data_IF_510421329180
#
_entry.id   IF_510421329180
#
_cell.length_a   1.000
_cell.length_b   1.000
_cell.length_c   1.000
_cell.angle_alpha   90.00
_cell.angle_beta   90.00
_cell.angle_gamma   90.00
#
_symmetry.space_group_name_H-M   'P 1'
#
loop_
_entity.id
_entity.type
_entity.pdbx_description
1 polymer ?
#
# COMPACT_ATOMS: atom_id res chain seq x y z
N UNK A 1 11.66 -66.78 -15.99
CA UNK A 1 11.23 -67.28 -17.14
C UNK A 1 10.54 -66.09 -17.53
N UNK A 2 10.92 -65.25 -18.53
CA UNK A 2 11.94 -64.91 -19.75
C UNK A 2 11.90 -63.42 -19.58
N UNK A 3 13.07 -62.75 -19.39
CA UNK A 3 14.80 -62.63 -20.51
C UNK A 3 13.91 -62.65 -21.72
N UNK A 4 14.40 -60.85 -22.16
CA UNK A 4 14.80 -60.45 -23.81
C UNK A 4 15.45 -59.14 -23.18
N UNK A 5 16.11 -58.22 -23.48
CA UNK A 5 17.34 -58.55 -24.21
C UNK A 5 17.48 -57.80 -25.43
N UNK A 6 18.18 -56.88 -25.25
CA UNK A 6 19.39 -55.54 -26.71
C UNK A 6 17.98 -54.99 -27.29
N UNK A 7 18.43 -53.67 -27.31
CA UNK A 7 20.19 -53.45 -28.24
C UNK A 7 20.19 -51.86 -28.47
N UNK A 8 21.49 -51.72 -28.17
CA UNK A 8 22.44 -50.71 -28.61
C UNK A 8 21.60 -49.43 -29.66
N UNK A 9 22.49 -48.20 -29.75
CA UNK A 9 22.45 -47.39 -30.72
C UNK A 9 22.84 -45.92 -30.61
N UNK A 10 24.11 -45.78 -30.59
CA UNK A 10 24.84 -44.43 -30.44
C UNK A 10 24.54 -43.53 -30.96
N UNK A 11 25.57 -41.78 -30.85
CA UNK A 11 24.94 -40.59 -31.40
C UNK A 11 25.30 -40.08 -32.47
N UNK A 12 24.47 -39.27 -32.79
CA UNK A 12 25.29 -38.69 -34.14
C UNK A 12 25.36 -36.83 -33.66
N UNK A 13 26.50 -36.68 -33.64
CA UNK A 13 27.17 -35.33 -33.56
C UNK A 13 27.35 -34.50 -34.96
N UNK A 14 26.64 -33.63 -35.38
CA UNK A 14 26.35 -32.27 -36.51
C UNK A 14 27.28 -31.58 -35.82
N UNK A 15 28.58 -31.23 -35.78
CA UNK A 15 29.67 -30.16 -36.31
C UNK A 15 28.83 -29.05 -37.98
N UNK A 16 28.45 -27.88 -38.00
CA UNK A 16 28.78 -27.25 -38.70
C UNK A 16 29.48 -25.80 -38.08
N UNK A 17 30.18 -25.77 -38.12
CA UNK A 17 31.61 -23.91 -38.62
C UNK A 17 30.62 -23.61 -40.10
N UNK A 18 31.13 -22.12 -39.47
CA UNK A 18 30.73 -21.39 -40.71
C UNK A 18 31.44 -20.13 -40.12
N UNK A 19 32.47 -19.47 -40.30
CA UNK A 19 32.68 -18.55 -40.65
C UNK A 19 32.47 -17.38 -41.00
N UNK A 20 32.63 -15.44 -40.81
CA UNK A 20 33.03 -14.60 -41.26
C UNK A 20 32.05 -14.05 -42.20
N UNK A 21 32.00 -12.56 -41.95
CA UNK A 21 31.83 -11.82 -43.09
C UNK A 21 31.41 -10.35 -42.64
N UNK A 22 32.54 -9.16 -42.27
CA UNK A 22 32.67 -8.22 -41.53
C UNK A 22 32.01 -7.45 -43.08
N UNK A 23 31.51 -6.59 -42.64
CA UNK A 23 31.05 -5.15 -43.91
C UNK A 23 30.77 -3.93 -42.57
N UNK A 24 32.17 -3.59 -42.86
CA UNK A 24 32.14 -1.94 -42.51
C UNK A 24 31.35 -1.02 -43.93
N UNK A 25 30.65 -0.02 -43.38
CA UNK A 25 29.79 0.46 -43.99
C UNK A 25 29.78 2.25 -44.01
N UNK A 26 30.83 2.87 -43.93
CA UNK A 26 30.88 4.39 -43.28
C UNK A 26 29.82 5.03 -44.70
N UNK A 27 28.81 5.97 -44.21
CA UNK A 27 27.86 6.89 -45.16
C UNK A 27 27.72 8.05 -43.89
N UNK A 28 29.12 9.00 -44.38
CA UNK A 28 28.66 10.53 -43.54
C UNK A 28 27.03 11.72 -44.27
N UNK A 29 26.96 12.19 -43.81
CA UNK A 29 26.17 13.52 -44.04
C UNK A 29 25.27 13.68 -44.20
N UNK A 30 24.53 14.37 -43.70
CA UNK A 30 22.91 15.15 -44.36
C UNK A 30 21.89 15.83 -43.27
N UNK A 31 22.54 17.24 -42.85
CA UNK A 31 21.86 18.15 -42.29
C UNK A 31 20.54 18.06 -42.88
N UNK A 32 19.15 18.40 -42.39
CA UNK A 32 17.73 18.53 -42.99
C UNK A 32 17.26 19.47 -41.57
N UNK A 33 17.24 20.62 -41.38
CA UNK A 33 16.68 21.58 -40.62
C UNK A 33 15.03 21.19 -41.23
N UNK A 34 13.88 21.34 -40.86
CA UNK A 34 12.90 21.71 -40.62
C UNK A 34 11.84 22.22 -39.64
N UNK A 35 11.92 23.28 -39.69
CA UNK A 35 11.39 24.22 -39.28
C UNK A 35 9.47 23.90 -38.99
N UNK A 36 8.77 23.73 -38.03
CA UNK A 36 7.36 23.57 -37.93
C UNK A 36 7.19 23.43 -36.86
N UNK A 37 6.77 24.94 -36.39
CA UNK A 37 6.39 25.51 -35.08
C UNK A 37 4.78 25.35 -35.18
N UNK A 38 3.92 24.60 -34.55
CA UNK A 38 2.29 24.56 -33.77
C UNK A 38 3.04 24.31 -32.80
N UNK A 39 2.66 25.47 -31.62
CA UNK A 39 2.09 25.27 -30.18
C UNK A 39 0.80 25.06 -30.43
N UNK A 40 0.30 24.36 -29.25
CA UNK A 40 -0.98 24.21 -28.78
C UNK A 40 -0.59 23.79 -27.25
N UNK A 41 -0.04 24.14 -26.16
CA UNK A 41 0.44 24.18 -25.26
C UNK A 41 -0.75 24.11 -23.85
N UNK A 42 -1.21 22.98 -24.09
CA UNK A 42 -2.36 23.12 -22.47
C UNK A 42 -1.85 22.91 -21.32
N UNK A 43 -0.50 23.54 -20.49
CA UNK A 43 -0.48 23.55 -19.30
C UNK A 43 -1.43 23.33 -18.62
N UNK A 44 -1.94 22.09 -18.10
CA UNK A 44 -2.37 21.76 -17.04
C UNK A 44 -2.10 21.99 -15.64
N UNK A 45 -1.44 23.31 -15.19
CA UNK A 45 -1.06 23.83 -13.76
C UNK A 45 -1.63 23.05 -12.93
N UNK A 46 -1.17 22.25 -12.34
CA UNK A 46 -1.72 21.30 -11.00
C UNK A 46 -0.98 21.89 -10.20
N UNK A 47 -0.96 23.27 -9.34
CA UNK A 47 -0.35 23.71 -8.62
C UNK A 47 -0.57 22.78 -7.30
N UNK A 48 0.40 22.17 -6.86
CA UNK A 48 0.67 21.26 -6.23
C UNK A 48 0.83 22.48 -4.68
N UNK A 49 0.24 22.37 -3.58
CA UNK A 49 -0.03 22.95 -2.55
C UNK A 49 1.75 22.63 -1.81
N UNK A 50 2.30 23.97 -2.03
CA UNK A 50 3.70 23.65 -1.38
C UNK A 50 3.70 23.91 0.29
N UNK A 51 4.13 23.55 1.25
CA UNK A 51 4.47 23.93 2.85
C UNK A 51 3.31 23.08 3.06
N UNK A 52 3.24 23.41 4.82
CA UNK A 52 2.61 22.42 5.60
C UNK A 52 1.39 21.47 5.03
N UNK A 53 0.39 22.32 4.59
CA UNK A 53 -0.54 21.52 3.75
C UNK A 53 -0.44 20.57 2.88
N UNK A 54 0.69 21.07 2.12
CA UNK A 54 0.99 19.80 1.11
C UNK A 54 1.91 18.72 1.48
N UNK A 55 2.12 18.67 3.04
CA UNK A 55 2.72 17.53 3.83
C UNK A 55 1.80 17.08 4.42
N UNK A 56 0.69 17.41 4.45
CA UNK A 56 -0.73 16.67 5.23
C UNK A 56 -1.73 16.18 4.17
N UNK A 57 -1.45 17.01 2.69
CA UNK A 57 -2.27 16.34 1.67
C UNK A 57 -1.53 15.17 1.06
N UNK A 58 -0.13 15.29 1.47
CA UNK A 58 0.89 13.72 0.58
C UNK A 58 0.57 12.95 1.59
N UNK A 59 0.61 13.22 2.95
CA UNK A 59 0.56 12.11 3.98
C UNK A 59 -1.35 11.35 3.99
N UNK A 60 -2.02 12.04 3.52
CA UNK A 60 -3.52 11.56 3.14
C UNK A 60 -3.88 11.25 1.74
N UNK A 61 -3.27 11.38 0.40
CA UNK A 61 -3.96 11.26 -0.79
C UNK A 61 -2.88 10.54 -1.45
N UNK A 62 -3.62 9.01 -1.64
CA UNK A 62 -2.31 8.40 -3.05
C UNK A 62 -2.33 9.28 -4.30
N UNK A 63 -0.98 9.33 -4.64
CA UNK A 63 -0.73 9.73 -6.03
C UNK A 63 -0.63 8.28 -7.08
N UNK A 64 -1.86 8.34 -8.12
CA UNK A 64 -2.21 7.16 -8.84
C UNK A 64 -0.58 7.49 -10.23
N UNK A 65 -0.04 7.06 -10.93
CA UNK A 65 0.89 7.16 -11.54
C UNK A 65 0.98 5.49 -12.17
N UNK A 66 0.98 6.13 -13.53
CA UNK A 66 1.07 4.66 -14.53
C UNK A 66 0.96 3.04 -14.46
N UNK A 67 0.40 2.91 -15.19
CA UNK A 67 -0.45 1.56 -15.57
C UNK A 67 0.36 0.88 -17.08
N UNK A 68 1.30 -0.44 -16.06
CA UNK A 68 1.26 -1.49 -16.71
C UNK A 68 1.48 -3.00 -15.97
N UNK A 69 0.82 -3.90 -16.30
CA UNK A 69 1.08 -5.57 -16.16
C UNK A 69 0.73 -6.17 -14.96
N UNK A 70 -0.58 -5.93 -15.37
CA UNK A 70 -1.72 -6.63 -14.21
C UNK A 70 -1.78 -7.45 -13.24
N UNK A 71 -0.97 -8.92 -13.83
CA UNK A 71 -1.08 -10.29 -13.11
C UNK A 71 0.26 -10.40 -12.04
N UNK A 72 1.31 -10.17 -12.84
CA UNK A 72 2.87 -9.85 -12.17
C UNK A 72 2.24 -9.14 -11.04
N UNK A 73 1.70 -7.85 -11.14
CA UNK A 73 1.80 -6.74 -10.12
C UNK A 73 1.43 -7.40 -8.57
N UNK A 74 0.13 -7.85 -8.71
CA UNK A 74 -0.36 -8.29 -7.33
C UNK A 74 0.64 -9.32 -6.68
N UNK A 75 1.42 -9.96 -7.44
CA UNK A 75 2.43 -11.24 -6.84
C UNK A 75 3.23 -10.41 -6.42
N UNK A 76 3.91 -9.42 -7.07
CA UNK A 76 4.88 -8.65 -6.65
C UNK A 76 4.73 -7.63 -5.46
N UNK A 77 3.88 -6.69 -5.64
CA UNK A 77 3.20 -6.32 -4.11
C UNK A 77 2.89 -7.00 -3.62
N UNK A 78 2.53 -8.64 -3.14
CA UNK A 78 2.61 -8.81 -2.03
C UNK A 78 4.06 -9.44 -1.51
N UNK A 79 4.75 -9.55 -2.79
CA UNK A 79 6.57 -9.81 -2.51
C UNK A 79 7.15 -8.35 -1.67
N UNK A 80 6.76 -7.40 -2.45
CA UNK A 80 7.12 -6.10 -1.50
C UNK A 80 6.57 -5.89 0.11
N UNK A 81 4.74 -5.76 0.09
CA UNK A 81 4.69 -5.71 1.68
C UNK A 81 5.14 -6.80 2.71
N UNK A 82 5.67 -8.07 2.17
CA UNK A 82 6.24 -9.15 3.19
C UNK A 82 8.25 -8.11 3.34
N UNK A 83 8.55 -8.21 1.87
CA UNK A 83 9.89 -7.30 2.40
C UNK A 83 9.70 -5.97 3.27
N UNK A 84 8.69 -5.31 3.04
CA UNK A 84 8.75 -4.32 4.00
C UNK A 84 8.51 -4.52 5.47
N UNK A 85 7.84 -5.24 5.66
CA UNK A 85 7.35 -5.87 7.13
C UNK A 85 8.55 -6.25 7.67
N UNK A 86 9.37 -7.22 7.13
CA UNK A 86 11.04 -7.75 7.62
C UNK A 86 11.85 -6.64 7.83
N UNK A 87 11.99 -6.11 6.88
CA UNK A 87 13.05 -4.86 6.77
C UNK A 87 12.41 -3.63 7.79
N UNK A 88 11.12 -3.45 8.19
CA UNK A 88 10.72 -2.72 9.42
C UNK A 88 10.98 -3.70 10.46
N UNK A 89 10.69 -4.70 10.62
CA UNK A 89 10.75 -5.31 11.88
C UNK A 89 11.96 -5.37 12.45
N UNK A 90 12.99 -5.86 11.57
CA UNK A 90 14.81 -5.73 11.94
C UNK A 90 14.56 -4.11 12.42
N UNK A 91 14.30 -2.80 11.56
CA UNK A 91 14.55 -2.11 12.01
C UNK A 91 14.29 -1.68 13.31
N UNK A 92 12.68 -1.96 13.86
CA UNK A 92 12.33 -1.82 15.00
C UNK A 92 13.37 -2.60 16.00
N UNK A 93 13.73 -3.91 15.90
CA UNK A 93 14.23 -4.59 16.67
C UNK A 93 15.45 -4.15 16.85
N UNK A 94 16.30 -3.53 15.83
CA UNK A 94 17.87 -2.60 16.01
C UNK A 94 17.65 -1.51 16.81
N UNK A 95 16.34 -0.43 16.75
CA UNK A 95 16.14 0.64 17.54
C UNK A 95 15.94 0.24 19.26
N UNK A 96 15.00 -1.05 19.29
CA UNK A 96 15.14 -1.59 20.37
C UNK A 96 16.17 -1.99 21.05
N UNK A 97 16.99 -2.85 20.67
CA UNK A 97 18.29 -3.13 20.84
C UNK A 97 19.05 -2.09 22.14
N UNK A 98 19.06 -0.71 21.03
CA UNK A 98 19.97 0.14 21.35
C UNK A 98 19.29 1.10 22.30
N UNK A 99 18.20 1.46 22.66
CA UNK A 99 17.20 1.66 24.18
C UNK A 99 16.99 0.67 24.52
N UNK A 100 17.56 -0.41 24.32
CA UNK A 100 18.23 -1.40 26.02
C UNK A 100 19.24 -1.36 26.50
N UNK A 101 20.06 -1.02 25.55
CA UNK A 101 21.25 -0.73 26.14
C UNK A 101 21.18 0.51 26.94
N UNK A 102 20.87 2.01 26.03
CA UNK A 102 20.59 3.23 27.31
C UNK A 102 20.08 2.81 28.47
N UNK A 103 18.82 1.68 28.82
CA UNK A 103 18.50 1.47 29.74
C UNK A 103 19.41 1.18 30.38
N UNK A 104 20.16 -0.20 30.59
CA UNK A 104 21.03 -1.18 31.17
C UNK A 104 22.32 0.02 31.80
N UNK A 105 22.25 1.62 30.71
CA UNK A 105 23.42 2.18 31.10
C UNK A 105 22.90 3.25 32.07
N UNK A 106 21.71 3.75 32.09
CA UNK A 106 20.87 4.71 32.92
C UNK A 106 20.28 3.76 34.11
N UNK A 107 20.21 2.55 34.36
CA UNK A 107 19.07 1.96 35.08
C UNK A 107 17.50 2.36 35.75
N UNK A 108 17.35 3.15 34.60
CA UNK A 108 15.90 3.41 34.29
C UNK A 108 14.82 2.19 34.54
N UNK A 109 14.12 2.34 35.45
CA UNK A 109 12.60 1.13 35.53
C UNK A 109 11.89 1.77 34.24
N UNK A 110 11.50 3.14 33.89
CA UNK A 110 10.77 3.91 33.64
C UNK A 110 11.11 3.46 31.72
N UNK A 111 12.41 3.79 31.34
CA UNK A 111 13.04 3.62 29.99
C UNK A 111 12.75 1.99 30.24
N UNK A 112 12.94 1.02 30.89
CA UNK A 112 12.76 -0.44 30.74
C UNK A 112 11.63 -0.51 30.41
N UNK A 113 10.20 0.19 30.77
CA UNK A 113 8.81 -0.28 30.42
C UNK A 113 8.38 0.60 28.84
N UNK A 114 9.16 1.54 28.71
CA UNK A 114 9.56 2.34 27.23
C UNK A 114 9.53 1.05 26.25
N UNK A 115 10.98 0.69 26.49
CA UNK A 115 11.51 -0.25 25.72
C UNK A 115 10.93 -1.44 25.43
N UNK A 116 10.40 -2.11 26.51
CA UNK A 116 9.81 -3.26 26.75
C UNK A 116 8.29 -2.77 25.50
N UNK A 117 7.67 -1.37 25.98
CA UNK A 117 6.25 -1.42 24.96
C UNK A 117 6.64 -1.33 23.78
N UNK A 118 7.92 -0.83 23.22
CA UNK A 118 8.30 -0.14 21.54
C UNK A 118 8.84 -2.07 21.11
N UNK A 119 9.37 -3.32 21.93
CA UNK A 119 9.29 -4.51 21.37
C UNK A 119 8.05 -5.10 21.22
N UNK A 120 7.23 -4.48 21.93
CA UNK A 120 5.92 -5.54 21.63
C UNK A 120 5.34 -4.61 20.48
N UNK A 121 5.11 -3.35 20.36
CA UNK A 121 4.92 -2.69 18.87
C UNK A 121 5.32 -2.95 18.22
N UNK A 122 6.81 -3.54 17.53
CA UNK A 122 7.46 -4.08 17.05
C UNK A 122 6.90 -5.47 16.08
N UNK A 123 5.99 -6.59 17.53
CA UNK A 123 5.55 -7.52 17.33
C UNK A 123 4.00 -7.44 16.32
N UNK A 124 3.76 -5.91 16.52
CA UNK A 124 1.82 -5.44 15.78
C UNK A 124 2.39 -5.76 14.11
N UNK A 125 3.47 -6.13 13.85
CA UNK A 125 3.66 -6.60 12.48
C UNK A 125 3.25 -7.81 11.52
N UNK A 126 3.63 -8.93 12.33
CA UNK A 126 3.64 -10.31 12.49
C UNK A 126 2.25 -10.70 12.22
N UNK A 127 1.03 -10.36 12.88
CA UNK A 127 -0.39 -10.31 12.32
C UNK A 127 -0.30 -9.82 10.12
N UNK A 128 0.06 -9.01 10.20
CA UNK A 128 -0.13 -8.10 8.80
C UNK A 128 0.79 -9.24 7.92
N UNK A 129 2.28 -9.85 8.41
CA UNK A 129 3.17 -10.44 7.58
C UNK A 129 2.32 -11.60 7.44
N UNK A 130 1.69 -12.32 8.39
CA UNK A 130 0.68 -13.65 8.36
C UNK A 130 -0.35 -13.67 7.27
N UNK A 131 -1.01 -12.49 7.23
CA UNK A 131 -2.05 -11.81 6.24
C UNK A 131 -1.76 -11.72 4.70
N UNK A 132 -0.20 -11.11 4.57
CA UNK A 132 0.24 -11.10 3.24
C UNK A 132 0.96 -12.85 2.47
N UNK A 133 0.96 -13.52 3.72
CA UNK A 133 1.41 -14.83 3.50
C UNK A 133 0.06 -15.38 3.03
N UNK A 134 -1.07 -15.34 3.87
CA UNK A 134 -2.41 -16.19 3.44
C UNK A 134 -3.17 -15.72 2.49
N UNK A 135 -3.19 -14.24 1.96
CA UNK A 135 -3.68 -13.60 0.94
C UNK A 135 -3.12 -14.09 -0.94
N UNK A 136 -1.60 -15.05 -0.39
CA UNK A 136 -0.77 -15.59 -1.64
C UNK A 136 -0.87 -17.16 -1.53
N UNK A 137 -2.59 -17.77 -0.98
CA UNK A 137 -2.52 -18.99 -0.91
C UNK A 137 -3.88 -18.56 -2.16
N UNK A 138 -3.81 -20.26 -2.82
CA UNK A 138 -5.17 -20.45 -3.61
C UNK A 138 -6.32 -20.71 -3.12
N UNK A 139 -7.34 -19.86 -3.99
CA UNK A 139 -8.72 -20.18 -3.44
C UNK A 139 -8.94 -21.54 -3.64
N UNK A 140 -9.56 -22.41 -2.52
CA UNK A 140 -10.02 -23.47 -2.35
C UNK A 140 -11.88 -23.58 -2.11
N UNK A 141 -12.41 -24.83 -2.37
CA UNK A 141 -13.71 -25.27 -1.99
C UNK A 141 -14.30 -24.58 -1.29
N UNK A 142 -13.31 -23.64 0.24
CA UNK A 142 -14.08 -23.26 1.24
C UNK A 142 -14.05 -21.85 1.09
N UNK A 143 -12.84 -21.36 0.21
CA UNK A 143 -12.46 -20.25 0.04
C UNK A 143 -12.64 -19.28 -1.09
N UNK A 144 -14.13 -19.60 -1.93
CA UNK A 144 -13.94 -19.67 -3.14
C UNK A 144 -13.04 -18.22 -3.79
N UNK A 145 -13.13 -17.28 -3.04
CA UNK A 145 -12.74 -15.86 -3.50
C UNK A 145 -11.38 -15.93 -3.21
N UNK A 146 -10.69 -17.07 -2.31
CA UNK A 146 -9.58 -16.84 -1.46
C UNK A 146 -9.05 -16.59 -0.60
N UNK A 147 -8.05 -16.01 0.38
CA UNK A 147 -8.02 -15.54 1.45
C UNK A 147 -7.29 -13.91 1.37
N UNK A 148 -7.55 -13.49 0.34
CA UNK A 148 -7.36 -11.37 -0.19
C UNK A 148 -7.82 -10.76 1.43
N UNK A 149 -8.83 -11.38 1.97
CA UNK A 149 -9.54 -10.61 3.30
C UNK A 149 -8.75 -10.33 4.20
N UNK A 150 -8.29 -11.41 4.38
CA UNK A 150 -7.29 -11.80 5.68
C UNK A 150 -6.08 -10.49 6.07
N UNK A 151 -5.90 -9.64 4.86
CA UNK A 151 -5.31 -8.64 4.82
C UNK A 151 -6.07 -7.10 5.34
N UNK A 152 -7.67 -7.16 4.70
CA UNK A 152 -8.65 -5.95 5.37
C UNK A 152 -8.54 -6.27 7.22
N UNK A 153 -8.48 -7.75 7.46
CA UNK A 153 -8.74 -8.06 8.61
C UNK A 153 -7.53 -7.87 10.03
N UNK A 154 -6.47 -7.65 9.39
CA UNK A 154 -5.59 -7.46 9.92
C UNK A 154 -5.09 -5.46 10.06
N UNK A 155 -5.59 -4.95 9.04
CA UNK A 155 -5.74 -3.98 9.25
C UNK A 155 -6.76 -3.42 10.08
N UNK A 156 -8.06 -4.12 10.27
CA UNK A 156 -8.79 -3.64 11.55
C UNK A 156 -8.30 -4.06 12.71
N UNK A 157 -7.35 -5.12 13.10
CA UNK A 157 -6.67 -5.20 14.09
C UNK A 157 -5.67 -4.62 14.13
N UNK A 158 -4.74 -4.01 13.50
CA UNK A 158 -3.88 -2.98 13.85
C UNK A 158 -4.72 -1.42 14.11
N UNK A 159 -5.86 -1.55 13.54
CA UNK A 159 -6.86 0.22 14.31
C UNK A 159 -7.08 0.07 15.38
N UNK A 160 -7.93 -1.31 15.78
CA UNK A 160 -8.02 -1.71 17.46
C UNK A 160 -6.73 -1.71 18.53
N UNK A 161 -5.28 -2.05 17.95
CA UNK A 161 -4.44 -1.69 18.33
C UNK A 161 -3.94 -0.65 19.10
N UNK A 162 -3.98 0.34 18.10
CA UNK A 162 -3.87 1.75 17.60
C UNK A 162 -4.71 2.53 18.43
N UNK A 163 -5.66 2.52 18.66
CA UNK A 163 -7.29 2.91 19.33
C UNK A 163 -6.93 2.54 21.00
N UNK A 164 -6.43 1.50 20.92
CA UNK A 164 -5.88 1.11 22.56
C UNK A 164 -4.81 2.04 23.27
N UNK A 165 -3.90 1.73 21.94
CA UNK A 165 -2.73 2.69 22.66
C UNK A 165 -3.32 4.06 23.05
N UNK A 166 -3.63 4.44 21.69
CA UNK A 166 -4.31 5.92 22.16
C UNK A 166 -4.87 6.57 22.89
N UNK A 167 -5.73 5.38 23.50
CA UNK A 167 -6.37 5.56 24.96
C UNK A 167 -5.74 5.81 26.07
N UNK A 168 -4.48 4.59 26.40
CA UNK A 168 -3.16 4.00 27.27
C UNK A 168 -2.63 5.50 27.39
N UNK A 169 -2.17 6.56 26.18
CA UNK A 169 -1.67 7.45 26.03
C UNK A 169 -2.49 8.54 26.76
N UNK A 170 -3.21 9.02 26.04
CA UNK A 170 -4.32 10.05 26.47
C UNK A 170 -4.31 10.01 28.24
N UNK A 171 -4.61 8.89 28.73
CA UNK A 171 -5.01 8.47 30.03
C UNK A 171 -3.82 8.59 30.81
N UNK A 172 -2.73 8.37 30.38
CA UNK A 172 -1.56 8.38 30.85
C UNK A 172 -0.72 9.74 30.85
N UNK A 173 -1.29 10.70 30.07
CA UNK A 173 -0.60 12.62 30.07
C UNK A 173 -1.69 12.94 30.85
N UNK A 174 -2.84 12.75 31.40
CA UNK A 174 -4.08 13.56 32.00
C UNK A 174 -3.17 12.61 33.50
N UNK A 175 -2.92 11.50 33.79
CA UNK A 175 -2.27 11.52 34.74
C UNK A 175 -1.06 12.24 35.26
N UNK A 176 -0.47 12.12 34.64
CA UNK A 176 0.87 13.33 34.82
C UNK A 176 0.47 14.70 34.74
N UNK A 177 -0.30 15.13 34.33
CA UNK A 177 -1.22 16.12 34.62
C UNK A 177 -1.36 17.07 35.77
N UNK A 178 -2.23 15.78 36.50
CA UNK A 178 -3.10 15.20 37.60
C UNK A 178 -1.68 15.12 38.84
N UNK A 179 -0.91 14.55 38.76
CA UNK A 179 -0.12 13.88 39.26
C UNK A 179 1.47 14.10 38.78
N UNK A 180 1.97 15.52 39.07
CA UNK A 180 3.60 15.25 38.54
C UNK A 180 4.29 14.22 39.21
N UNK A 181 4.84 13.46 37.85
CA UNK A 181 6.36 12.88 38.28
C UNK A 181 7.72 13.47 38.19
N UNK A 182 8.72 12.97 39.19
CA UNK A 182 9.65 13.77 38.99
C UNK A 182 10.45 12.77 37.83
N UNK A 183 11.10 13.61 36.46
CA UNK A 183 11.62 13.12 35.75
C UNK A 183 13.34 12.89 36.29
N UNK A 184 13.77 11.53 36.39
CA UNK A 184 15.11 11.36 36.80
C UNK A 184 16.00 11.20 35.41
N UNK A 185 17.04 11.45 35.83
CA UNK A 185 18.19 10.83 34.28
C UNK A 185 17.72 11.70 32.93
N UNK A 186 17.58 12.81 32.76
CA UNK A 186 16.72 13.36 31.72
C UNK A 186 17.41 13.47 30.65
N UNK A 187 18.83 13.38 30.28
CA UNK A 187 19.76 12.96 29.58
C UNK A 187 19.59 11.62 28.62
N UNK A 188 18.87 10.54 29.22
CA UNK A 188 19.30 9.22 29.47
C UNK A 188 17.89 8.91 28.66
N UNK A 189 16.89 10.19 28.97
CA UNK A 189 15.77 10.04 28.58
C UNK A 189 15.43 10.58 27.41
N UNK A 190 16.00 11.62 26.81
CA UNK A 190 16.07 12.86 25.50
C UNK A 190 16.71 11.79 24.73
N UNK A 191 18.08 10.79 25.41
CA UNK A 191 18.28 9.59 23.96
C UNK A 191 17.58 9.06 23.20
N UNK A 192 16.94 8.00 24.87
CA UNK A 192 16.49 7.17 24.28
C UNK A 192 14.91 7.35 23.39
N UNK A 193 14.33 8.82 24.05
CA UNK A 193 13.23 9.30 23.11
C UNK A 193 13.87 9.87 21.49
N UNK A 194 14.80 10.48 21.43
CA UNK A 194 15.82 10.42 19.79
C UNK A 194 15.44 8.87 19.28
N UNK A 195 16.24 8.03 19.68
CA UNK A 195 16.14 7.15 19.64
C UNK A 195 15.15 6.21 18.55
N UNK A 196 13.70 6.24 19.65
CA UNK A 196 12.78 5.42 19.28
C UNK A 196 12.12 6.89 18.43
N UNK A 197 12.28 8.08 18.43
CA UNK A 197 11.33 9.01 17.30
C UNK A 197 12.22 8.56 16.04
N UNK A 198 13.39 8.26 15.75
CA UNK A 198 13.99 8.35 14.41
C UNK A 198 14.22 6.90 14.08
N UNK A 199 13.82 5.87 14.71
CA UNK A 199 13.74 4.49 14.35
C UNK A 199 12.08 4.21 14.02
N UNK A 200 11.02 4.85 14.80
CA UNK A 200 9.60 4.62 14.34
C UNK A 200 9.63 5.75 13.34
N UNK A 201 9.78 6.50 13.25
CA UNK A 201 9.60 7.47 11.67
C UNK A 201 10.35 6.95 10.16
N UNK A 202 11.20 6.81 10.53
CA UNK A 202 12.35 5.95 9.24
C UNK A 202 11.06 4.58 9.18
N UNK A 203 10.38 3.57 9.91
CA UNK A 203 9.65 2.78 9.95
C UNK A 203 8.38 3.26 9.28
N UNK A 204 8.06 4.08 9.96
CA UNK A 204 6.77 4.86 9.40
C UNK A 204 6.47 5.16 7.92
N UNK A 205 7.59 5.71 7.70
CA UNK A 205 8.21 6.48 6.29
C UNK A 205 7.96 5.43 4.99
N UNK A 206 8.99 4.15 5.46
CA UNK A 206 9.46 3.10 4.70
C UNK A 206 7.92 2.36 4.43
N UNK A 207 6.79 2.06 5.30
CA UNK A 207 5.40 1.30 5.25
C UNK A 207 4.93 1.77 4.81
N UNK A 208 4.23 3.38 4.72
CA UNK A 208 3.67 4.22 4.18
C UNK A 208 3.68 4.59 3.01
N UNK A 209 5.25 4.31 2.92
CA UNK A 209 5.06 4.06 1.04
C UNK A 209 5.23 3.34 0.49
N UNK A 210 5.73 1.94 0.93
CA UNK A 210 5.24 1.11 0.60
C UNK A 210 3.53 0.20 0.07
N UNK A 211 2.94 0.93 1.52
CA UNK A 211 1.65 0.07 1.35
C UNK A 211 1.01 1.08 0.41
N UNK A 212 1.39 2.41 0.26
CA UNK A 212 0.95 3.44 -0.71
C UNK A 212 0.84 2.78 -2.04
N UNK A 213 2.43 2.03 -2.58
CA UNK A 213 2.65 1.63 -3.83
C UNK A 213 2.03 0.69 -4.14
N UNK A 214 1.93 -0.39 -3.25
CA UNK A 214 1.20 -1.76 -3.32
C UNK A 214 -0.25 -1.76 -3.26
N UNK A 215 -0.80 -0.77 -2.61
CA UNK A 215 -2.67 -0.55 -2.49
C UNK A 215 -2.96 -0.93 -1.29
N UNK A 216 -1.69 -1.90 -0.43
CA UNK A 216 -2.28 -1.55 0.94
C UNK A 216 -2.63 -1.12 1.74
N UNK A 217 -3.84 -0.58 2.10
CA UNK A 217 -4.91 0.00 3.39
C UNK A 217 -3.97 -0.50 4.93
N UNK A 218 -3.56 -1.77 4.98
CA UNK A 218 -3.36 -2.06 6.26
C UNK A 218 -1.93 -2.42 6.66
N UNK A 219 -1.27 -2.02 5.27
CA UNK A 219 0.38 -1.48 5.17
C UNK A 219 0.24 -0.39 5.68
N UNK A 220 -0.20 0.89 4.96
CA UNK A 220 -0.47 2.04 5.55
C UNK A 220 -0.61 2.31 7.18
N UNK A 221 -2.42 1.53 7.01
CA UNK A 221 -2.31 1.66 9.01
C UNK A 221 -1.09 1.20 9.90
N UNK A 222 -0.30 0.15 9.58
CA UNK A 222 0.70 0.28 10.56
C UNK A 222 2.07 0.73 9.81
N UNK A 223 2.38 1.38 9.03
CA UNK A 223 2.90 2.62 9.40
C UNK A 223 2.16 3.53 9.63
N UNK A 224 1.01 4.02 9.49
CA UNK A 224 0.56 5.23 10.55
C UNK A 224 0.66 4.94 12.02
N UNK A 225 1.01 3.69 12.85
CA UNK A 225 0.99 2.99 14.35
C UNK A 225 2.08 3.40 14.14
N UNK A 226 3.41 3.09 13.45
CA UNK A 226 4.78 3.42 13.84
C UNK A 226 5.02 4.55 13.89
N UNK A 227 4.15 5.43 12.88
CA UNK A 227 4.29 7.36 13.33
C UNK A 227 3.64 7.84 14.42
N UNK A 228 2.66 6.78 15.01
CA UNK A 228 2.08 7.16 16.53
C UNK A 228 2.70 6.96 17.63
N UNK A 229 3.44 5.92 17.76
CA UNK A 229 4.86 5.24 18.25
C UNK A 229 6.17 6.45 18.57
N UNK A 230 6.55 6.97 17.23
CA UNK A 230 7.46 7.81 16.73
C UNK A 230 7.36 9.04 17.84
N UNK A 231 5.65 9.60 17.58
CA UNK A 231 5.27 10.92 18.36
C UNK A 231 5.31 10.86 19.68
N UNK A 232 5.01 9.60 19.84
CA UNK A 232 5.15 9.04 21.61
C UNK A 232 6.59 9.39 21.87
N UNK A 233 7.48 8.64 21.77
CA UNK A 233 8.25 9.27 21.56
C UNK A 233 9.50 10.68 21.87
N UNK A 234 8.80 11.09 20.48
CA UNK A 234 8.97 12.77 20.31
C UNK A 234 8.56 13.69 21.80
N UNK A 235 6.98 12.82 22.26
CA UNK A 235 6.67 14.03 23.56
C UNK A 235 7.57 13.80 24.28
N UNK A 236 7.67 12.49 24.52
CA UNK A 236 8.78 12.43 26.06
C UNK A 236 10.33 12.82 26.00
N UNK A 237 10.97 13.22 24.46
CA UNK A 237 11.93 13.90 24.17
C UNK A 237 11.54 15.30 24.58
N UNK A 238 10.50 15.71 23.78
CA UNK A 238 10.12 17.56 24.13
C UNK A 238 9.60 17.52 25.44
N UNK A 239 9.45 16.90 26.65
CA UNK A 239 8.86 16.94 27.77
C UNK A 239 10.23 17.16 28.95
N UNK A 240 11.02 15.89 28.59
CA UNK A 240 12.43 16.34 29.17
C UNK A 240 13.07 16.84 29.02
N UNK A 241 13.31 17.77 27.61
CA UNK A 241 14.00 19.37 27.24
C UNK A 241 13.45 20.44 27.79
N UNK A 242 11.78 19.92 28.39
CA UNK A 242 11.20 20.95 28.76
C UNK A 242 11.64 21.22 30.11
N UNK A 243 11.84 20.25 30.54
CA UNK A 243 12.09 19.93 32.46
C UNK A 243 13.51 20.54 32.45
N UNK A 244 14.41 20.20 31.56
CA UNK A 244 15.84 20.37 31.64
C UNK A 244 16.10 22.01 31.85
N UNK A 245 15.22 23.05 30.74
CA UNK A 245 14.89 24.08 30.75
C UNK A 245 14.08 25.02 31.92
N UNK A 246 13.67 24.30 33.33
CA UNK A 246 13.14 24.61 33.83
C UNK A 246 11.41 24.62 33.81
N UNK A 247 10.56 24.69 32.71
CA UNK A 247 9.44 23.88 32.51
C UNK A 247 8.88 22.65 32.47
N UNK A 248 8.74 22.43 33.78
CA UNK A 248 7.85 20.94 34.11
C UNK A 248 6.61 20.29 33.60
N UNK A 249 6.02 21.61 33.33
CA UNK A 249 4.44 21.46 32.52
C UNK A 249 4.53 21.29 31.03
N UNK A 250 5.93 21.57 30.28
CA UNK A 250 6.24 20.87 28.91
C UNK A 250 5.80 19.29 28.92
N UNK A 251 6.32 18.30 29.84
CA UNK A 251 5.68 17.02 29.12
C UNK A 251 4.24 16.81 29.55
N UNK A 252 3.39 17.15 30.49
CA UNK A 252 1.93 16.95 30.12
C UNK A 252 1.30 17.58 28.69
N UNK A 253 1.69 19.06 29.06
CA UNK A 253 1.50 19.70 27.82
C UNK A 253 1.76 19.37 26.24
N UNK A 254 2.59 18.86 26.02
CA UNK A 254 3.52 18.56 24.86
C UNK A 254 2.47 16.63 24.71
N UNK A 255 2.36 15.87 26.03
CA UNK A 255 2.01 14.43 26.02
C UNK A 255 0.86 14.80 25.38
N UNK A 256 -0.33 15.88 25.70
CA UNK A 256 -1.96 16.44 25.46
C UNK A 256 -2.12 16.68 24.05
N UNK A 257 -1.17 17.29 23.60
CA UNK A 257 -1.37 17.96 22.08
C UNK A 257 -0.42 16.53 21.58
N UNK A 258 0.09 15.74 21.23
CA UNK A 258 0.40 14.46 20.70
C UNK A 258 -0.31 13.78 20.49
N UNK A 259 -1.62 13.50 21.87
CA UNK A 259 -2.37 12.57 21.65
C UNK A 259 -3.80 13.07 21.03
N UNK A 260 -3.57 14.26 20.95
CA UNK A 260 -4.69 15.22 20.08
C UNK A 260 -4.44 14.76 18.58
N UNK A 261 -3.21 14.57 18.04
CA UNK A 261 -2.70 14.72 16.77
C UNK A 261 -3.14 12.81 16.34
N UNK A 262 -2.50 11.94 17.52
CA UNK A 262 -2.62 10.59 17.41
C UNK A 262 -4.31 10.30 17.25
N UNK A 263 -5.37 10.92 17.64
CA UNK A 263 -6.79 10.69 17.08
C UNK A 263 -7.20 11.29 15.84
N UNK A 264 -6.58 12.11 15.91
CA UNK A 264 -6.76 12.84 14.19
C UNK A 264 -6.05 11.80 13.32
N UNK A 265 -4.81 11.34 13.39
CA UNK A 265 -4.25 10.31 12.93
C UNK A 265 -4.93 8.75 12.82
N UNK A 266 -5.51 8.78 13.55
CA UNK A 266 -6.30 7.08 14.19
C UNK A 266 -7.76 7.71 13.23
N UNK A 267 -8.44 8.51 13.43
CA UNK A 267 -9.34 8.77 12.56
C UNK A 267 -9.71 8.35 10.68
N UNK A 268 -8.30 9.47 10.21
CA UNK A 268 -7.97 9.11 9.08
C UNK A 268 -7.82 7.52 8.56
N UNK A 269 -7.45 6.94 9.83
CA UNK A 269 -7.09 5.81 9.11
C UNK A 269 -8.30 4.66 9.48
N UNK A 270 -9.28 5.07 10.49
CA UNK A 270 -10.08 4.14 10.94
C UNK A 270 -11.31 4.51 9.43
N UNK A 271 -11.27 5.52 8.97
CA UNK A 271 -12.03 5.88 7.70
C UNK A 271 -11.53 5.33 6.46
N UNK A 272 -10.52 5.28 5.77
CA UNK A 272 -9.74 4.57 5.41
C UNK A 272 -10.00 3.01 4.94
N UNK A 273 -10.47 2.46 6.11
CA UNK A 273 -10.26 0.97 5.93
C UNK A 273 -11.76 0.82 6.10
N UNK A 274 -12.49 1.73 7.03
CA UNK A 274 -13.86 1.47 6.72
C UNK A 274 -14.47 1.45 4.93
N UNK A 275 -14.06 2.35 4.92
CA UNK A 275 -14.27 2.74 3.38
C UNK A 275 -14.09 0.97 2.38
N UNK A 276 -13.00 0.79 2.70
CA UNK A 276 -12.33 -0.53 1.94
C UNK A 276 -13.63 -1.87 2.31
N UNK A 277 -14.01 -1.54 3.37
CA UNK A 277 -14.55 -2.87 4.26
C UNK A 277 -15.90 -2.42 3.69
N UNK A 278 -17.04 -1.70 3.35
CA UNK A 278 -17.86 -1.30 2.73
C UNK A 278 -17.67 -1.11 0.63
N UNK A 279 -17.10 -1.76 0.57
CA UNK A 279 -16.34 -2.11 -1.04
C UNK A 279 -16.15 -0.69 -1.59
N UNK A 280 -16.24 0.77 -0.70
CA UNK A 280 -15.91 1.94 -1.08
C UNK A 280 -14.67 1.81 -2.21
N UNK A 281 -14.76 2.73 -3.17
CA UNK A 281 -13.72 3.51 -4.18
C UNK A 281 -13.56 4.49 -4.43
N UNK A 282 -12.21 4.81 -4.72
CA UNK A 282 -12.53 6.74 -5.21
C UNK A 282 -12.50 6.24 -6.87
N UNK A 283 -13.70 7.43 -6.42
CA UNK A 283 -14.66 8.13 -8.16
C UNK A 283 -13.25 7.85 -9.28
N UNK A 284 -12.25 8.36 -9.36
CA UNK A 284 -11.42 8.49 -9.86
C UNK A 284 -11.23 6.99 -10.61
N UNK A 285 -11.07 6.10 -9.97
CA UNK A 285 -10.17 5.03 -10.34
C UNK A 285 -11.82 4.49 -11.86
N UNK A 286 -13.07 4.63 -10.97
CA UNK A 286 -14.09 4.25 -11.13
C UNK A 286 -14.14 4.92 -13.06
N UNK A 287 -14.17 6.26 -12.99
CA UNK A 287 -14.24 6.73 -13.84
C UNK A 287 -12.95 6.31 -15.44
N UNK A 288 -11.33 5.90 -14.45
CA UNK A 288 -10.39 5.18 -15.43
C UNK A 288 -10.38 3.84 -16.40
N UNK A 289 -11.63 3.44 -15.35
CA UNK A 289 -12.55 2.18 -15.90
C UNK A 289 -13.22 2.22 -17.19
N UNK A 290 -14.31 3.29 -16.67
CA UNK A 290 -15.46 3.71 -17.78
C UNK A 290 -15.04 4.09 -19.03
N UNK A 291 -13.80 5.15 -18.88
CA UNK A 291 -12.88 5.48 -20.30
C UNK A 291 -12.48 4.50 -21.00
N UNK A 292 -11.68 3.72 -20.34
CA UNK A 292 -11.15 2.53 -20.74
C UNK A 292 -12.21 1.71 -21.54
N UNK A 293 -13.46 1.16 -20.60
CA UNK A 293 -14.39 0.34 -21.46
C UNK A 293 -15.12 1.29 -22.63
N UNK A 294 -15.19 2.38 -22.65
CA UNK A 294 -15.66 3.37 -23.66
C UNK A 294 -14.75 3.46 -25.20
N UNK A 295 -13.71 3.37 -24.22
CA UNK A 295 -12.71 3.79 -25.96
C UNK A 295 -12.50 2.14 -26.47
N UNK A 296 -12.89 1.36 -25.75
CA UNK A 296 -12.59 -0.41 -26.66
C UNK A 296 -13.61 -0.41 -27.86
N UNK A 297 -13.34 -0.85 -29.07
CA UNK A 297 -13.77 -0.80 -30.57
C UNK A 297 -15.22 -2.33 -29.82
N UNK A 298 -16.21 -1.64 -31.04
CA UNK A 298 -17.32 -2.37 -30.42
C UNK A 298 -18.30 -2.48 -28.93
N UNK A 299 -17.46 -1.06 -28.03
CA UNK A 299 -18.54 -1.15 -27.41
C UNK A 299 -19.27 0.34 -27.23
N UNK A 300 -20.67 0.04 -27.29
CA UNK A 300 -21.76 1.48 -27.12
C UNK A 300 -21.66 2.25 -25.87
N UNK A 301 -21.64 1.56 -25.18
CA UNK A 301 -21.97 2.25 -23.71
C UNK A 301 -21.74 1.52 -22.54
N UNK A 302 -21.31 2.10 -21.17
CA UNK A 302 -20.95 1.73 -20.24
C UNK A 302 -22.05 1.49 -19.35
N UNK A 303 -22.89 0.70 -18.79
CA UNK A 303 -24.35 0.77 -18.30
C UNK A 303 -23.81 1.02 -16.65
N UNK A 304 -22.62 0.44 -16.39
CA UNK A 304 -22.45 -0.34 -15.16
C UNK A 304 -20.93 -0.67 -14.54
N UNK A 305 -20.31 0.41 -13.56
CA UNK A 305 -19.20 -0.55 -13.42
C UNK A 305 -19.04 -0.52 -11.77
N UNK A 306 -18.95 -2.06 -11.51
CA UNK A 306 -18.25 -2.04 -10.10
C UNK A 306 -16.76 -2.51 -9.76
N UNK A 307 -16.49 -1.80 -8.65
CA UNK A 307 -14.73 -2.22 -8.39
C UNK A 307 -15.14 -2.18 -6.85
N UNK A 308 -14.29 -3.50 -6.39
CA UNK A 308 -13.54 -3.26 -4.81
C UNK A 308 -12.38 -3.84 -4.58
N UNK A 309 -11.85 -3.31 -3.29
CA UNK A 309 -10.79 -4.02 -2.93
C UNK A 309 -10.93 -5.01 -1.75
N UNK A 310 -10.02 -5.91 -2.16
CA UNK A 310 -9.72 -7.49 -1.56
C UNK A 310 -8.48 -7.63 -1.14
N UNK A 311 -7.72 -7.21 0.33
CA UNK A 311 -6.72 -6.29 0.65
C UNK A 311 -5.94 -5.70 -0.47
N UNK A 312 -4.91 -5.87 -1.14
CA UNK A 312 -4.31 -4.79 -1.69
C UNK A 312 -4.39 -5.15 -3.75
N UNK A 313 -5.27 -6.17 -3.46
CA UNK A 313 -6.15 -6.70 -5.25
C UNK A 313 -7.31 -6.14 -5.60
N UNK A 314 -7.53 -5.23 -6.58
CA UNK A 314 -9.25 -4.47 -6.97
C UNK A 314 -9.80 -5.94 -7.99
N UNK A 315 -10.62 -6.02 -7.50
CA UNK A 315 -12.09 -6.48 -8.39
C UNK A 315 -12.74 -6.06 -8.68
N UNK A 316 -13.44 -6.20 -10.05
CA UNK A 316 -14.70 -5.99 -10.35
C UNK A 316 -15.56 -6.69 -11.36
N UNK A 317 -16.75 -5.97 -11.66
CA UNK A 317 -17.29 -6.31 -13.03
C UNK A 317 -18.12 -4.93 -13.65
N UNK A 318 -17.95 -5.14 -14.99
CA UNK A 318 -18.96 -3.99 -15.81
C UNK A 318 -20.11 -4.92 -16.76
N UNK A 319 -20.94 -3.95 -16.93
CA UNK A 319 -22.04 -3.77 -17.93
C UNK A 319 -21.96 -3.17 -18.91
N UNK A 320 -21.88 -3.73 -19.96
CA UNK A 320 -21.09 -2.91 -21.70
C UNK A 320 -22.32 -3.62 -22.73
N UNK A 321 -22.80 -2.21 -23.46
CA UNK A 321 -23.59 -2.64 -24.15
C UNK A 321 -23.21 -2.23 -25.43
N UNK A 322 -23.66 -3.37 -26.34
CA UNK A 322 -22.90 -3.69 -27.62
C UNK A 322 -24.47 -3.87 -29.08
N UNK A 323 -23.64 -3.19 -29.96
CA UNK A 323 -24.91 -3.67 -31.27
C UNK A 323 -25.27 -5.33 -30.48
N UNK A 324 -26.81 -5.42 -31.70
CA UNK A 324 -26.99 -6.25 -31.91
C UNK A 324 -26.01 -7.35 -32.69
N UNK A 325 -24.84 -8.35 -32.14
CA UNK A 325 -24.38 -8.85 -32.47
C UNK A 325 -23.97 -10.64 -32.19
N UNK A 326 -23.50 -11.18 -32.79
CA UNK A 326 -23.45 -13.02 -32.15
C UNK A 326 -22.61 -13.28 -31.38
N UNK A 327 -23.29 -13.64 -30.20
CA UNK A 327 -22.69 -14.33 -28.90
C UNK A 327 -20.74 -14.53 -29.25
N UNK A 328 -20.64 -14.86 -30.32
CA UNK A 328 -18.86 -14.97 -30.42
C UNK A 328 -18.83 -13.83 -30.41
N UNK A 329 -18.88 -12.67 -31.35
CA UNK A 329 -18.47 -11.45 -31.26
C UNK A 329 -18.67 -10.43 -30.01
N UNK A 330 -19.79 -10.77 -29.14
CA UNK A 330 -20.01 -10.79 -28.48
C UNK A 330 -18.65 -10.83 -27.08
N UNK A 331 -18.40 -11.93 -26.94
CA UNK A 331 -16.84 -12.66 -25.85
C UNK A 331 -15.92 -12.26 -26.52
N UNK A 332 -16.05 -11.86 -27.59
CA UNK A 332 -14.51 -10.95 -28.08
C UNK A 332 -14.08 -9.84 -27.75
N UNK A 333 -15.22 -8.95 -28.04
CA UNK A 333 -15.57 -7.70 -27.68
C UNK A 333 -15.08 -7.77 -26.16
N UNK A 334 -16.00 -8.13 -25.19
CA UNK A 334 -15.33 -8.43 -23.64
C UNK A 334 -14.27 -9.02 -23.40
N UNK A 335 -13.58 -9.72 -23.71
CA UNK A 335 -12.51 -10.34 -24.15
C UNK A 335 -11.49 -8.70 -24.23
N UNK A 336 -11.38 -8.27 -24.94
CA UNK A 336 -11.11 -7.67 -25.69
C UNK A 336 -11.10 -5.97 -24.49
N UNK A 337 -11.95 -5.68 -24.17
CA UNK A 337 -12.37 -4.35 -23.34
C UNK A 337 -11.61 -5.14 -21.73
N UNK A 338 -11.66 -6.49 -21.19
CA UNK A 338 -11.01 -6.57 -20.07
C UNK A 338 -9.81 -6.73 -20.46
N UNK A 339 -8.87 -7.18 -21.18
CA UNK A 339 -7.53 -7.37 -21.64
C UNK A 339 -7.07 -4.77 -21.44
N UNK A 340 -7.87 -4.47 -22.00
CA UNK A 340 -7.80 -3.15 -22.12
C UNK A 340 -7.67 -2.29 -20.68
N UNK A 341 -8.66 -2.92 -19.76
CA UNK A 341 -8.99 -2.41 -18.65
C UNK A 341 -7.43 -2.97 -17.70
N UNK A 342 -7.05 -3.68 -18.26
CA UNK A 342 -6.39 -4.92 -17.26
C UNK A 342 -4.62 -3.91 -17.60
N UNK A 343 -4.66 -3.43 -18.88
CA UNK A 343 -3.70 -3.11 -19.23
C UNK A 343 -3.75 -1.40 -18.24
N UNK A 344 -4.55 -0.86 -18.15
CA UNK A 344 -4.84 0.53 -17.68
C UNK A 344 -4.81 0.34 -16.32
N UNK A 345 -5.75 -0.15 -15.77
CA UNK A 345 -5.79 -0.15 -13.83
C UNK A 345 -4.54 -0.98 -13.36
N UNK A 346 -3.91 -0.90 -12.88
CA UNK A 346 -2.86 -1.65 -11.62
C UNK A 346 -3.93 -2.14 -10.79
N UNK A 347 -2.93 -3.81 -10.22
CA UNK A 347 -3.74 -4.66 -9.39
C UNK A 347 -4.80 -4.86 -9.47
N UNK A 348 -5.38 -4.94 -10.83
CA UNK A 348 -6.80 -5.13 -11.08
C UNK A 348 -6.74 -6.98 -11.17
N UNK A 349 -6.83 -7.89 -10.80
CA UNK A 349 -6.81 -9.17 -9.98
C UNK A 349 -7.77 -9.99 -11.01
N UNK A 350 -8.95 -9.62 -10.78
CA UNK A 350 -10.50 -9.98 -11.52
C UNK A 350 -11.26 -8.95 -11.55
N UNK A 351 -11.95 -9.07 -13.09
CA UNK A 351 -12.22 -8.35 -14.06
C UNK A 351 -13.36 -8.89 -14.57
N UNK A 352 -14.88 -8.89 -14.68
CA UNK A 352 -15.35 -9.78 -15.40
C UNK A 352 -16.35 -8.95 -16.09
N UNK A 353 -16.84 -8.90 -17.68
CA UNK A 353 -17.68 -7.90 -18.15
C UNK A 353 -18.72 -8.99 -18.82
N UNK A 354 -20.14 -8.24 -18.37
CA UNK A 354 -21.31 -8.62 -19.04
C UNK A 354 -21.80 -7.59 -20.11
N UNK A 355 -21.68 -8.03 -21.29
CA UNK A 355 -21.89 -7.66 -22.35
C UNK A 355 -24.12 -7.77 -22.71
N UNK A 356 -24.27 -7.09 -22.92
CA UNK A 356 -25.72 -6.81 -23.34
C UNK A 356 -26.01 -6.02 -24.39
N UNK A 357 -27.19 -6.51 -25.58
CA UNK A 357 -27.67 -5.65 -26.73
C UNK A 357 -28.45 -4.85 -26.21
N UNK A 358 -28.17 -3.69 -27.32
CA UNK A 358 -28.74 -2.34 -27.22
C UNK A 358 -30.18 -2.09 -27.34
N UNK A 359 -30.67 -3.75 -27.40
CA UNK A 359 -32.55 -3.80 -27.66
C UNK A 359 -32.69 -4.57 -26.40
N UNK A 360 -32.17 -5.38 -25.79
CA UNK A 360 -31.89 -5.71 -24.27
C UNK A 360 -32.64 -4.61 -23.20
N UNK A 361 -31.32 -4.08 -23.31
CA UNK A 361 -31.74 -2.70 -22.10
C UNK A 361 -33.10 -1.84 -21.63
N UNK A 362 -33.92 -1.92 -23.10
CA UNK A 362 -35.16 -1.04 -23.02
C UNK A 362 -36.19 -1.94 -22.28
N UNK A 363 -36.47 -2.92 -22.37
CA UNK A 363 -36.82 -3.99 -22.06
C UNK A 363 -37.09 -4.31 -19.98
N UNK A 364 -35.81 -4.73 -19.96
CA UNK A 364 -35.18 -4.10 -18.69
C UNK A 364 -35.57 -3.01 -17.68
N UNK A 365 -35.77 -2.20 -17.87
CA UNK A 365 -36.30 -0.57 -17.78
C UNK A 365 -37.47 -0.79 -17.18
N UNK A 366 -38.46 -1.49 -18.40
CA UNK A 366 -40.01 -1.90 -18.31
C UNK A 366 -40.47 -2.33 -17.23
N UNK A 367 -39.53 -3.53 -16.89
CA UNK A 367 -39.69 -4.63 -15.74
C UNK A 367 -39.75 -4.32 -14.35
N UNK A 368 -39.18 -2.56 -13.97
CA UNK A 368 -38.48 -1.97 -13.06
C UNK A 368 -39.44 -1.03 -12.55
N UNK A 369 -40.20 -0.24 -13.54
CA UNK A 369 -40.85 0.72 -12.78
C UNK A 369 -42.35 -0.07 -12.80
#
# INVERSE_FOLDING_TARGET
MGEHNHDDGQPHEHEHDHAHGEHEHDHAHGEHEHDHAHGHGHDHDHGHPSGFKGFLYNLFVPHSHDAADSIDDALEASREGVRALKVSLFLLLGTTILQFVVVLLSGSVALLADTVHNFSDALTAVPLWIAFILGRRVATRRYTYGFGRAEDLAGLFIIAVVALSAIVAAWQSIERFINPQPLHNLWWVVAAGFIGFLGNEAVAIYRIRVGQKIGSAALVADGVHARMDGFTSLAVLLGAFGAMVGFPLADPIVGLLISVAIVVLLWGTVRSIGRRLMDGIEPGLVHTVEDALAETPGVRGVERVQLRWVGHRLQGNATITLDDVSLEVADTVAAAASSHVRSTVRNLDDFVIRPQSASGSSATAQLAS
#
